data_IF_607403062822
#
_entry.id   IF_607403062822
#
_cell.length_a   1.000
_cell.length_b   1.000
_cell.length_c   1.000
_cell.angle_alpha   90.00
_cell.angle_beta   90.00
_cell.angle_gamma   90.00
#
_symmetry.space_group_name_H-M   'P 1'
#
loop_
_entity.id
_entity.type
_entity.pdbx_description
1 polymer ?
#
# COMPACT_ATOMS: atom_id res chain seq x y z
N UNK A 1 52.06 -7.92 14.17
CA UNK A 1 51.05 -9.04 13.88
C UNK A 1 49.74 -8.49 13.93
N UNK A 2 49.09 -8.25 14.77
CA UNK A 2 47.79 -7.80 15.24
C UNK A 2 47.24 -6.90 13.64
N UNK A 3 47.75 -6.05 13.21
CA UNK A 3 47.18 -5.35 12.39
C UNK A 3 47.25 -5.33 10.78
N UNK A 4 47.73 -6.70 10.73
CA UNK A 4 48.30 -7.52 9.57
C UNK A 4 47.03 -8.73 9.30
N UNK A 5 46.78 -8.70 10.68
CA UNK A 5 45.91 -9.90 10.67
C UNK A 5 44.89 -9.38 10.25
N UNK A 6 44.41 -7.77 10.94
CA UNK A 6 42.84 -7.24 10.56
C UNK A 6 42.85 -6.46 9.45
N UNK A 7 43.68 -6.25 8.99
CA UNK A 7 44.20 -6.37 7.13
C UNK A 7 43.24 -6.83 6.59
N UNK A 8 44.02 -8.66 6.52
CA UNK A 8 43.71 -9.96 5.51
C UNK A 8 42.29 -10.18 6.01
N UNK A 9 41.85 -10.32 7.52
CA UNK A 9 40.10 -10.18 7.86
C UNK A 9 39.73 -9.10 6.85
N UNK A 10 39.49 -8.02 6.40
CA UNK A 10 39.11 -7.33 5.60
C UNK A 10 38.66 -7.93 4.69
N UNK A 11 39.96 -8.15 4.04
CA UNK A 11 40.57 -8.11 2.89
C UNK A 11 39.32 -10.10 2.33
N UNK A 12 39.70 -10.63 3.06
CA UNK A 12 38.57 -11.91 3.11
C UNK A 12 37.28 -11.71 3.25
N UNK A 13 36.47 -10.40 4.02
CA UNK A 13 35.37 -10.20 4.25
C UNK A 13 34.80 -9.45 3.08
N UNK A 14 35.90 -8.64 2.52
CA UNK A 14 35.47 -7.71 1.46
C UNK A 14 35.06 -9.20 0.05
N UNK A 15 36.21 -10.11 -0.25
CA UNK A 15 35.94 -10.86 -0.72
C UNK A 15 34.82 -11.93 -0.73
N UNK A 16 34.35 -12.08 0.34
CA UNK A 16 33.34 -12.55 0.80
C UNK A 16 31.61 -12.13 0.29
N UNK A 17 31.84 -11.10 1.26
CA UNK A 17 30.34 -10.07 0.51
C UNK A 17 30.24 -9.83 -1.09
N UNK A 18 31.72 -9.60 -1.79
CA UNK A 18 31.05 -9.34 -3.23
C UNK A 18 30.91 -11.07 -4.11
N UNK A 19 31.58 -12.30 -3.31
CA UNK A 19 30.85 -13.43 -3.68
C UNK A 19 29.43 -13.95 -3.13
N UNK A 20 29.00 -13.44 -2.33
CA UNK A 20 27.96 -14.15 -1.70
C UNK A 20 27.52 -13.07 -0.54
N UNK A 21 26.28 -11.88 -1.90
CA UNK A 21 25.84 -10.90 -1.39
C UNK A 21 24.70 -11.08 0.08
N UNK A 22 24.62 -12.06 0.45
CA UNK A 22 23.43 -12.68 1.79
C UNK A 22 24.40 -13.20 2.59
N UNK A 23 25.42 -12.87 2.88
CA UNK A 23 26.97 -13.17 3.66
C UNK A 23 26.77 -11.17 4.92
N UNK A 24 25.90 -10.90 4.47
CA UNK A 24 25.95 -9.12 5.14
C UNK A 24 25.24 -9.40 6.04
N UNK A 25 25.82 -9.75 7.46
CA UNK A 25 24.97 -10.16 8.68
C UNK A 25 25.12 -8.57 8.92
N UNK A 26 23.84 -8.23 9.44
CA UNK A 26 23.10 -7.03 9.90
C UNK A 26 22.97 -7.17 11.33
N UNK A 27 24.06 -6.34 11.88
CA UNK A 27 24.84 -6.01 13.04
C UNK A 27 23.70 -4.52 14.03
N UNK A 28 22.91 -4.07 13.15
CA UNK A 28 22.27 -3.07 13.76
C UNK A 28 21.38 -3.58 14.52
N UNK A 29 21.04 -2.96 16.44
CA UNK A 29 20.38 -3.01 17.34
C UNK A 29 18.88 -3.65 16.84
N UNK A 30 18.38 -3.45 15.17
CA UNK A 30 16.98 -3.83 14.77
C UNK A 30 17.01 -4.68 13.80
N UNK A 31 17.46 -4.74 12.93
CA UNK A 31 18.15 -5.94 11.98
C UNK A 31 17.12 -5.12 10.96
N UNK A 32 17.81 -3.71 10.78
CA UNK A 32 17.34 -2.77 9.43
C UNK A 32 17.72 -3.29 8.41
N UNK A 33 18.52 -3.78 8.14
CA UNK A 33 18.97 -4.25 6.67
C UNK A 33 18.29 -5.70 6.47
N UNK A 34 17.52 -6.34 7.22
CA UNK A 34 16.80 -7.89 6.95
C UNK A 34 15.52 -7.63 6.38
N UNK A 35 14.73 -8.30 5.75
CA UNK A 35 13.86 -8.66 5.37
C UNK A 35 12.75 -9.61 6.28
N UNK A 36 11.80 -9.31 6.50
CA UNK A 36 10.71 -9.66 7.23
C UNK A 36 10.41 -11.48 6.76
N UNK A 37 10.41 -12.51 7.44
CA UNK A 37 9.95 -13.73 6.78
C UNK A 37 8.84 -13.45 6.26
N UNK A 38 8.06 -13.20 6.37
CA UNK A 38 7.00 -13.24 5.91
C UNK A 38 7.07 -12.74 3.92
N UNK A 39 8.05 -11.13 4.33
CA UNK A 39 7.94 -10.74 3.10
C UNK A 39 9.14 -11.87 1.90
N UNK A 40 9.95 -12.30 2.51
CA UNK A 40 10.73 -13.38 1.82
C UNK A 40 9.64 -14.41 1.61
N UNK A 41 9.24 -15.38 2.09
CA UNK A 41 8.11 -15.95 1.71
C UNK A 41 6.73 -15.42 0.38
N UNK A 42 6.83 -14.47 0.68
CA UNK A 42 5.80 -13.31 -0.50
C UNK A 42 6.66 -13.84 -1.53
N UNK A 43 7.82 -12.71 -1.52
CA UNK A 43 8.51 -12.58 -2.97
C UNK A 43 9.23 -13.88 -3.79
N UNK A 44 9.27 -15.08 -3.04
CA UNK A 44 9.95 -16.19 -3.35
C UNK A 44 8.65 -16.83 -4.23
N UNK A 45 7.32 -16.68 -3.84
CA UNK A 45 6.32 -17.46 -4.22
C UNK A 45 5.58 -16.56 -5.59
N UNK A 46 6.21 -15.31 -5.50
CA UNK A 46 5.80 -14.23 -7.03
C UNK A 46 5.91 -15.63 -8.53
N UNK A 47 4.03 -15.45 -8.88
CA UNK A 47 4.23 -16.40 -10.06
C UNK A 47 4.34 -15.22 -11.52
N UNK A 48 3.88 -13.93 -11.17
CA UNK A 48 4.27 -13.11 -12.33
C UNK A 48 5.90 -11.73 -12.34
N UNK A 49 6.11 -11.58 -13.31
CA UNK A 49 7.35 -10.91 -13.34
C UNK A 49 6.90 -9.68 -12.75
N UNK A 50 7.60 -8.83 -12.17
CA UNK A 50 7.21 -7.88 -11.51
C UNK A 50 9.09 -6.69 -11.67
N UNK A 51 8.49 -5.86 -11.99
CA UNK A 51 9.61 -4.71 -12.22
C UNK A 51 9.50 -3.57 -11.13
N UNK A 52 10.83 -3.43 -10.34
CA UNK A 52 10.83 -1.97 -9.42
C UNK A 52 11.66 -1.37 -10.11
N UNK A 53 11.05 -0.27 -10.38
CA UNK A 53 11.89 1.21 -11.06
C UNK A 53 12.14 1.75 -10.25
N UNK A 54 13.55 2.37 -9.40
CA UNK A 54 13.90 3.47 -8.58
C UNK A 54 14.06 4.43 -9.89
N UNK A 55 13.31 5.84 -9.22
CA UNK A 55 12.91 6.62 -10.55
C UNK A 55 13.85 8.30 -10.19
N UNK A 56 15.13 6.94 -9.97
CA UNK A 56 16.94 8.26 -9.61
C UNK A 56 18.00 7.60 -10.76
N UNK A 57 19.39 8.03 -11.10
CA UNK A 57 20.45 7.15 -10.42
C UNK A 57 20.52 6.54 -9.32
N UNK A 58 21.45 5.70 -9.25
CA UNK A 58 21.56 4.88 -8.26
C UNK A 58 22.54 5.98 -7.45
N UNK A 59 23.35 6.32 -7.72
CA UNK A 59 24.19 7.30 -6.99
C UNK A 59 23.51 8.47 -6.24
N UNK A 60 22.34 9.11 -7.15
CA UNK A 60 21.50 10.12 -6.73
C UNK A 60 20.97 9.74 -5.80
N UNK A 61 20.38 7.98 -5.66
CA UNK A 61 19.70 7.27 -5.02
C UNK A 61 20.00 7.16 -3.00
N UNK A 62 21.03 7.08 -3.67
CA UNK A 62 22.37 6.76 -2.08
C UNK A 62 22.44 7.90 -1.61
N UNK A 63 22.84 8.93 -2.68
CA UNK A 63 22.99 10.26 -1.93
C UNK A 63 22.03 10.97 -1.41
N UNK A 64 20.78 10.56 -0.89
CA UNK A 64 19.92 11.21 0.31
C UNK A 64 20.06 10.55 1.80
N UNK A 65 21.32 9.26 1.92
CA UNK A 65 21.06 9.62 2.93
C UNK A 65 21.24 7.79 3.30
N UNK A 66 21.51 7.48 4.57
CA UNK A 66 21.30 6.02 5.52
C UNK A 66 20.24 5.30 4.97
N UNK A 67 18.49 5.69 4.99
CA UNK A 67 17.83 4.97 4.54
C UNK A 67 17.51 4.76 4.09
N UNK A 68 18.25 5.70 2.77
CA UNK A 68 17.46 5.54 1.23
C UNK A 68 18.81 4.34 1.16
N UNK A 69 20.18 4.05 1.30
CA UNK A 69 21.31 2.82 1.44
C UNK A 69 19.96 1.69 1.92
N UNK A 70 19.65 2.08 3.17
CA UNK A 70 19.01 0.73 3.73
C UNK A 70 17.98 0.46 2.47
N UNK A 71 17.50 1.36 2.43
CA UNK A 71 15.74 1.15 1.46
C UNK A 71 16.62 0.11 0.05
N UNK A 72 17.66 0.41 -0.94
CA UNK A 72 18.06 0.03 -1.68
C UNK A 72 18.36 -1.92 -1.27
N UNK A 73 19.14 -1.68 -0.37
CA UNK A 73 19.82 -3.39 0.26
C UNK A 73 18.36 -4.10 0.43
N UNK A 74 17.14 -3.35 0.79
CA UNK A 74 15.96 -4.57 1.35
C UNK A 74 15.78 -4.70 -0.30
N UNK A 75 15.51 -3.91 -0.94
CA UNK A 75 14.66 -3.77 -2.07
C UNK A 75 15.51 -5.08 -2.92
N UNK A 76 16.88 -4.80 -3.05
CA UNK A 76 18.49 -5.83 -3.32
C UNK A 76 17.99 -6.88 -2.82
N UNK A 77 17.50 -7.63 -1.81
CA UNK A 77 17.39 -8.31 -0.93
C UNK A 77 15.94 -9.40 -1.62
N UNK A 78 14.94 -8.31 -1.86
CA UNK A 78 13.39 -8.88 -2.34
C UNK A 78 14.15 -9.40 -3.69
N UNK A 79 14.77 -8.85 -4.52
CA UNK A 79 14.87 -8.99 -6.12
C UNK A 79 15.72 -10.35 -6.29
N UNK A 80 16.94 -10.77 -5.00
CA UNK A 80 17.42 -12.25 -5.04
C UNK A 80 17.23 -13.07 -4.50
N UNK A 81 15.95 -13.09 -3.50
CA UNK A 81 15.04 -14.14 -2.93
C UNK A 81 13.74 -14.34 -3.50
N UNK A 82 13.90 -13.91 -5.33
CA UNK A 82 12.54 -13.40 -5.92
C UNK A 82 12.66 -15.03 -6.95
N UNK A 83 13.40 -15.67 -6.94
CA UNK A 83 13.94 -16.58 -8.11
C UNK A 83 13.86 -16.16 -9.46
N UNK A 84 14.56 -14.78 -9.27
CA UNK A 84 14.34 -14.20 -10.87
C UNK A 84 13.05 -13.78 -11.36
N UNK A 85 11.86 -13.25 -10.27
CA UNK A 85 10.57 -12.88 -10.42
C UNK A 85 10.33 -11.87 -10.26
N UNK A 86 11.45 -10.84 -9.47
CA UNK A 86 11.36 -9.64 -9.13
C UNK A 86 12.61 -8.59 -9.86
N UNK A 87 12.67 -7.71 -10.47
CA UNK A 87 13.66 -6.93 -11.58
C UNK A 87 13.57 -5.72 -10.81
N UNK A 88 14.95 -5.48 -10.13
CA UNK A 88 15.25 -3.97 -9.57
C UNK A 88 15.86 -3.09 -10.61
N UNK A 89 15.79 -1.56 -11.07
CA UNK A 89 16.22 -1.23 -12.12
C UNK A 89 16.21 0.61 -11.50
N UNK A 90 17.03 0.97 -12.04
CA UNK A 90 17.01 2.69 -11.80
C UNK A 90 17.03 3.27 -13.47
N UNK A 91 15.88 4.16 -12.83
CA UNK A 91 15.55 4.87 -13.97
C UNK A 91 15.79 6.94 -13.71
N UNK A 92 16.79 7.53 -14.22
CA UNK A 92 16.76 8.51 -14.06
C UNK A 92 15.95 9.40 -14.98
N UNK A 93 14.77 10.46 -14.28
CA UNK A 93 13.82 10.53 -15.34
C UNK A 93 14.46 11.76 -16.12
N UNK A 94 15.47 12.49 -15.68
CA UNK A 94 15.71 13.57 -16.29
C UNK A 94 16.51 13.05 -17.96
N UNK A 95 17.35 11.95 -17.77
CA UNK A 95 17.96 11.10 -18.88
C UNK A 95 16.97 9.94 -19.68
N UNK A 96 15.41 10.24 -19.21
CA UNK A 96 15.25 8.95 -19.57
C UNK A 96 13.39 9.92 -19.52
N UNK A 97 13.27 10.65 -20.26
CA UNK A 97 11.99 12.09 -20.28
C UNK A 97 10.58 11.22 -21.19
N UNK A 98 10.49 10.30 -21.71
CA UNK A 98 9.60 9.29 -21.97
C UNK A 98 9.47 7.88 -21.17
N UNK A 99 10.03 7.92 -20.32
CA UNK A 99 9.32 6.57 -18.94
C UNK A 99 7.92 7.14 -18.87
N UNK A 100 8.05 8.53 -18.07
CA UNK A 100 6.76 8.73 -17.48
C UNK A 100 5.32 8.85 -18.47
N UNK A 101 5.60 8.74 -19.89
CA UNK A 101 4.39 8.69 -21.39
C UNK A 101 3.74 7.07 -21.03
N UNK A 102 4.89 6.25 -20.38
CA UNK A 102 4.52 5.04 -20.22
C UNK A 102 3.43 4.56 -19.09
N UNK A 103 2.86 5.65 -18.43
CA UNK A 103 2.26 5.59 -17.16
C UNK A 103 1.68 6.58 -16.73
N UNK A 104 0.46 6.88 -17.77
CA UNK A 104 -0.14 8.23 -17.87
C UNK A 104 -0.74 8.25 -17.10
N UNK A 105 -1.70 7.00 -15.74
CA UNK A 105 -2.56 7.30 -14.86
C UNK A 105 -1.53 7.58 -13.44
N UNK A 106 -0.04 7.67 -13.39
CA UNK A 106 0.92 7.98 -12.64
C UNK A 106 0.82 9.62 -12.53
N UNK A 107 0.66 10.28 -11.21
CA UNK A 107 0.89 11.83 -11.00
C UNK A 107 2.00 11.82 -11.32
N UNK A 108 2.33 12.79 -11.99
CA UNK A 108 3.98 13.10 -12.78
C UNK A 108 3.96 14.59 -12.22
N UNK A 109 2.86 15.49 -11.43
CA UNK A 109 3.19 16.62 -11.21
C UNK A 109 4.61 16.54 -10.70
N UNK A 110 5.23 17.99 -10.57
CA UNK A 110 6.34 17.86 -9.70
C UNK A 110 6.76 17.93 -8.66
N UNK A 111 5.45 18.36 -7.96
CA UNK A 111 4.86 18.42 -6.42
C UNK A 111 4.58 17.20 -5.73
N UNK A 112 4.21 15.94 -6.61
CA UNK A 112 4.58 15.04 -5.96
C UNK A 112 5.63 14.24 -7.00
N UNK A 113 6.36 13.97 -5.42
CA UNK A 113 8.04 13.31 -4.91
C UNK A 113 7.42 11.48 -5.47
N UNK A 114 7.26 11.29 -6.70
CA UNK A 114 7.02 9.94 -6.59
C UNK A 114 9.19 9.16 -6.56
N UNK A 115 9.13 8.46 -6.28
CA UNK A 115 10.67 7.76 -6.39
C UNK A 115 10.29 6.21 -6.50
N UNK A 116 9.22 5.37 -6.54
CA UNK A 116 9.16 3.96 -6.43
C UNK A 116 8.48 3.70 -7.61
N UNK A 117 7.98 3.20 -9.10
CA UNK A 117 6.96 2.44 -9.56
C UNK A 117 7.43 1.04 -9.65
N UNK A 118 6.51 -0.10 -9.07
CA UNK A 118 6.02 -0.97 -9.55
C UNK A 118 5.40 -1.47 -10.42
N UNK A 119 5.81 -2.08 -11.16
CA UNK A 119 4.71 -2.91 -12.36
C UNK A 119 4.66 -4.78 -12.97
N UNK A 120 3.95 -5.25 -12.83
CA UNK A 120 3.59 -6.36 -13.66
C UNK A 120 2.40 -6.01 -14.91
N UNK A 121 3.14 -6.61 -16.09
CA UNK A 121 2.10 -6.47 -17.46
C UNK A 121 1.76 -5.12 -17.38
N UNK A 122 0.52 -4.50 -17.83
CA UNK A 122 0.03 -3.50 -17.85
C UNK A 122 -0.54 -3.10 -16.47
N UNK A 123 0.19 -3.31 -15.44
CA UNK A 123 -0.76 -2.88 -14.26
C UNK A 123 0.83 -2.33 -13.53
N UNK A 124 0.47 -1.04 -12.47
CA UNK A 124 1.35 0.23 -12.09
C UNK A 124 1.25 0.41 -11.30
N UNK A 125 2.09 0.58 -10.05
CA UNK A 125 1.59 1.38 -8.87
C UNK A 125 3.15 2.46 -8.54
N UNK A 126 2.71 4.05 -8.88
CA UNK A 126 3.82 4.60 -7.89
C UNK A 126 3.83 4.75 -6.36
N UNK A 127 4.97 5.36 -6.20
CA UNK A 127 4.81 4.92 -4.97
C UNK A 127 5.82 6.37 -4.62
N UNK A 128 5.22 7.53 -3.36
CA UNK A 128 6.10 8.63 -3.17
C UNK A 128 6.94 8.33 -2.49
N UNK A 129 7.46 9.51 -2.02
CA UNK A 129 8.69 9.78 -0.78
C UNK A 129 8.09 9.06 0.35
N UNK A 130 7.17 9.49 1.23
CA UNK A 130 6.03 9.20 1.94
C UNK A 130 5.55 8.18 2.32
N UNK A 131 5.55 7.41 0.99
CA UNK A 131 5.33 6.39 1.39
C UNK A 131 6.09 5.21 1.52
N UNK A 132 7.30 5.68 1.27
CA UNK A 132 8.81 4.79 1.55
C UNK A 132 9.39 5.43 2.51
N UNK A 133 9.54 6.50 2.84
CA UNK A 133 10.41 6.89 3.90
C UNK A 133 9.52 7.41 5.34
N UNK A 134 9.80 7.26 6.32
CA UNK A 134 9.84 8.27 8.02
C UNK A 134 10.17 9.59 7.60
N UNK A 135 9.90 10.33 8.22
CA UNK A 135 9.61 11.70 8.70
C UNK A 135 9.12 12.32 9.05
N UNK A 136 10.44 13.61 10.13
CA UNK A 136 9.41 14.00 11.05
C UNK A 136 8.75 15.51 10.86
N UNK A 137 7.83 15.09 10.83
CA UNK A 137 6.56 16.07 10.53
C UNK A 137 6.50 17.65 10.81
N UNK A 138 6.98 17.73 12.10
CA UNK A 138 7.04 18.84 13.03
C UNK A 138 8.54 20.01 12.10
N UNK A 139 9.50 18.79 11.78
CA UNK A 139 10.42 19.85 11.14
C UNK A 139 10.22 20.01 9.65
N UNK A 140 9.44 19.50 9.20
CA UNK A 140 8.52 19.42 7.87
C UNK A 140 7.82 20.58 7.53
N UNK A 141 7.46 20.69 8.60
CA UNK A 141 6.37 21.85 8.75
C UNK A 141 6.96 23.41 9.41
N UNK A 142 8.45 23.05 9.73
CA UNK A 142 8.76 24.38 9.91
C UNK A 142 9.78 24.63 8.70
N UNK A 143 10.51 23.79 8.10
CA UNK A 143 11.29 23.82 6.90
C UNK A 143 11.25 23.51 5.61
N UNK A 144 10.11 23.23 5.28
CA UNK A 144 9.61 22.57 4.24
C UNK A 144 10.14 21.77 3.97
N UNK A 145 11.30 20.86 4.02
CA UNK A 145 12.05 19.88 3.94
C UNK A 145 12.73 18.91 4.34
N UNK A 146 12.60 17.45 3.99
CA UNK A 146 12.64 16.36 4.85
C UNK A 146 13.83 15.95 5.84
N UNK A 147 13.51 15.94 7.02
CA UNK A 147 14.56 15.06 7.89
C UNK A 147 14.15 13.47 8.06
N UNK A 148 14.84 12.77 7.13
CA UNK A 148 14.09 11.16 7.14
C UNK A 148 14.44 10.82 8.88
N UNK A 149 13.61 10.10 9.38
CA UNK A 149 13.93 8.82 10.51
C UNK A 149 13.62 7.43 10.60
N UNK A 150 13.24 7.20 9.19
CA UNK A 150 13.16 5.63 8.90
C UNK A 150 12.57 5.28 7.51
N UNK A 151 12.79 3.71 6.84
CA UNK A 151 12.08 3.20 6.00
C UNK A 151 11.22 2.48 6.19
N UNK A 152 9.95 2.57 5.37
CA UNK A 152 9.19 1.63 5.36
C UNK A 152 9.02 0.94 3.64
N UNK A 153 10.03 1.03 3.19
CA UNK A 153 10.27 0.80 1.45
C UNK A 153 9.77 -0.92 1.31
N UNK A 154 10.24 -1.87 2.54
CA UNK A 154 9.50 -3.04 2.23
C UNK A 154 7.76 -3.33 2.43
N UNK A 155 7.18 -2.43 3.42
CA UNK A 155 5.74 -2.76 3.72
C UNK A 155 5.42 -2.03 2.05
N UNK A 156 5.51 -0.38 1.90
CA UNK A 156 5.32 -0.36 0.60
C UNK A 156 5.38 -0.95 -0.62
N UNK A 157 6.32 -1.76 -1.33
CA UNK A 157 7.08 -1.79 -2.06
C UNK A 157 6.23 -3.75 -2.34
N UNK A 158 5.45 -4.43 -0.61
CA UNK A 158 4.98 -5.53 -1.24
C UNK A 158 3.71 -5.38 -1.63
N UNK A 159 2.99 -4.26 -0.92
CA UNK A 159 2.11 -3.54 -0.69
C UNK A 159 1.89 -2.82 -2.58
N UNK A 160 2.53 -2.81 -3.49
CA UNK A 160 2.18 -2.36 -4.58
C UNK A 160 2.68 -3.99 -5.86
N UNK A 161 3.20 -4.70 -5.00
CA UNK A 161 3.72 -5.73 -5.73
C UNK A 161 2.16 -6.62 -5.67
N UNK A 162 1.83 -6.85 -4.35
CA UNK A 162 0.28 -7.19 -4.11
C UNK A 162 -0.95 -6.89 -5.18
N UNK A 163 -0.73 -5.32 -5.47
CA UNK A 163 -1.77 -4.50 -5.99
C UNK A 163 -1.70 -4.79 -7.23
N UNK A 164 -0.19 -4.68 -8.22
CA UNK A 164 -0.12 -4.72 -9.58
C UNK A 164 -0.29 -6.27 -10.25
N UNK A 165 -0.29 -7.30 -8.80
CA UNK A 165 -0.50 -8.72 -9.41
C UNK A 165 -1.39 -9.20 -8.92
N UNK A 166 -2.32 -8.61 -8.24
CA UNK A 166 -3.74 -9.16 -7.94
C UNK A 166 -4.55 -9.02 -9.46
N UNK A 167 -4.83 -9.92 -10.12
CA UNK A 167 -6.21 -10.18 -11.32
C UNK A 167 -7.69 -9.74 -11.16
N UNK A 168 -7.93 -10.18 -10.38
CA UNK A 168 -9.08 -9.88 -9.79
C UNK A 168 -9.55 -9.52 -8.46
N UNK A 169 -9.28 -7.76 -8.42
CA UNK A 169 -9.45 -7.53 -6.92
C UNK A 169 -11.16 -7.68 -6.14
N UNK A 170 -10.94 -7.64 -5.42
CA UNK A 170 -12.41 -8.03 -4.53
C UNK A 170 -12.94 -6.15 -4.41
N UNK A 171 -14.33 -5.96 -4.87
CA UNK A 171 -15.11 -5.22 -4.76
C UNK A 171 -15.61 -4.78 -3.84
N UNK A 172 -15.34 -3.14 -3.07
CA UNK A 172 -15.86 -2.40 -1.86
C UNK A 172 -16.63 -1.69 -2.32
N UNK A 173 -17.74 -1.40 -2.04
CA UNK A 173 -18.93 -0.25 -1.96
C UNK A 173 -18.61 0.70 -1.03
N UNK A 174 -17.95 1.88 -0.86
CA UNK A 174 -18.60 2.49 0.19
C UNK A 174 -19.67 3.87 -0.27
N UNK A 175 -20.56 3.36 0.88
CA UNK A 175 -21.94 4.11 0.70
C UNK A 175 -21.85 5.43 1.16
N UNK A 176 -22.21 6.53 0.58
CA UNK A 176 -22.20 7.63 0.65
C UNK A 176 -23.30 8.64 0.72
N UNK A 177 -23.83 9.71 1.22
CA UNK A 177 -24.91 10.45 0.94
C UNK A 177 -25.93 10.52 2.17
N UNK A 178 -25.03 10.23 3.28
CA UNK A 178 -26.06 9.84 4.60
C UNK A 178 -24.77 10.91 5.67
N UNK A 179 -24.26 11.64 4.90
CA UNK A 179 -23.70 12.66 6.60
C UNK A 179 -22.32 11.78 7.10
N UNK A 180 -21.78 10.67 6.19
CA UNK A 180 -21.22 10.02 6.54
C UNK A 180 -19.52 10.80 6.99
N UNK A 181 -19.01 10.31 7.92
CA UNK A 181 -17.75 11.19 8.47
C UNK A 181 -16.55 10.79 7.41
N UNK A 182 -15.37 11.53 7.28
CA UNK A 182 -14.41 11.57 6.18
C UNK A 182 -13.46 9.53 6.58
N UNK A 183 -14.00 9.03 5.59
CA UNK A 183 -13.24 7.44 5.25
C UNK A 183 -12.09 7.48 4.59
N UNK A 184 -11.57 8.57 4.06
CA UNK A 184 -10.54 8.39 3.16
C UNK A 184 -9.26 7.81 3.53
N UNK A 185 -9.14 7.63 4.95
CA UNK A 185 -7.97 6.75 5.61
C UNK A 185 -8.59 5.26 5.11
N UNK A 186 -9.59 4.94 5.26
CA UNK A 186 -10.41 3.66 5.19
C UNK A 186 -10.01 3.44 3.59
N UNK A 187 -10.60 4.06 2.73
CA UNK A 187 -10.45 3.66 0.99
C UNK A 187 -9.44 3.66 0.87
N UNK A 188 -8.19 4.43 1.28
CA UNK A 188 -6.59 4.27 0.90
C UNK A 188 -6.10 3.26 1.26
N UNK A 189 -6.37 2.38 2.67
CA UNK A 189 -6.20 1.74 3.21
C UNK A 189 -6.52 0.36 2.62
N UNK A 190 -7.78 0.41 1.97
CA UNK A 190 -8.30 -0.99 1.34
C UNK A 190 -7.81 -0.72 -0.32
N UNK A 191 -7.56 -0.03 -0.82
CA UNK A 191 -6.80 0.15 -1.94
C UNK A 191 -5.63 0.03 -2.07
N UNK A 192 -4.68 0.23 -1.29
CA UNK A 192 -3.87 0.29 -0.75
C UNK A 192 -3.38 -1.48 -0.51
N UNK A 193 -4.27 -2.27 -0.33
CA UNK A 193 -4.31 -3.83 0.18
C UNK A 193 -5.07 -4.27 -1.07
N UNK A 194 -5.21 -3.94 -2.49
CA UNK A 194 -5.55 -4.39 -3.97
C UNK A 194 -6.94 -4.51 -3.57
N UNK A 195 -8.00 -3.77 -2.71
CA UNK A 195 -9.63 -3.95 -3.32
C UNK A 195 -9.54 -2.84 -4.17
N UNK A 196 -10.78 -2.98 -4.57
CA UNK A 196 -11.28 -2.29 -5.84
C UNK A 196 -12.77 -1.08 -4.85
N UNK A 197 -12.22 -0.04 -4.51
CA UNK A 197 -13.47 0.93 -3.91
C UNK A 197 -14.07 1.33 -5.16
N UNK A 198 -15.05 1.28 -4.85
CA UNK A 198 -16.50 2.50 -5.34
C UNK A 198 -17.36 2.91 -4.40
N UNK A 199 -17.43 4.39 -4.43
CA UNK A 199 -18.44 5.05 -3.72
C UNK A 199 -19.72 5.49 -4.88
N UNK A 200 -21.04 4.41 -3.82
CA UNK A 200 -21.87 4.67 -4.30
C UNK A 200 -22.72 5.21 -3.27
N UNK A 201 -24.20 6.13 -4.26
CA UNK A 201 -25.21 6.81 -3.63
C UNK A 201 -26.41 5.34 -3.47
N UNK A 202 -26.73 5.01 -2.41
CA UNK A 202 -28.36 4.36 -2.62
C UNK A 202 -29.27 5.54 -2.54
N UNK A 203 -29.65 6.30 -2.91
CA UNK A 203 -30.30 7.70 -3.51
C UNK A 203 -30.26 7.60 -4.81
N UNK A 204 -29.30 7.75 -5.64
CA UNK A 204 -28.67 7.85 -6.93
C UNK A 204 -28.71 6.70 -7.55
N UNK A 205 -27.66 5.58 -7.69
CA UNK A 205 -27.53 4.54 -8.04
C UNK A 205 -27.71 3.21 -7.66
N UNK A 206 -27.65 2.70 -6.31
CA UNK A 206 -27.57 1.82 -5.75
C UNK A 206 -26.27 0.87 -5.35
N UNK A 207 -26.07 -0.34 -5.22
CA UNK A 207 -25.08 -1.49 -5.16
C UNK A 207 -24.40 -1.44 -6.22
N UNK A 208 -23.20 -2.08 -6.39
CA UNK A 208 -22.61 -2.46 -7.52
C UNK A 208 -22.95 -4.35 -7.22
N UNK A 209 -23.22 -4.73 -8.03
CA UNK A 209 -23.65 -6.68 -8.07
C UNK A 209 -22.20 -7.26 -8.17
N UNK A 210 -21.15 -6.76 -8.56
CA UNK A 210 -19.85 -7.12 -8.28
C UNK A 210 -19.01 -6.94 -6.69
N UNK A 211 -19.77 -5.61 -6.19
CA UNK A 211 -19.17 -5.92 -4.38
C UNK A 211 -19.34 -6.88 -3.65
N UNK A 212 -18.49 -7.32 -2.87
CA UNK A 212 -18.42 -8.50 -2.25
C UNK A 212 -18.58 -7.76 -1.02
N UNK A 213 -18.37 -6.94 -0.28
CA UNK A 213 -18.74 -5.97 0.69
C UNK A 213 -19.07 -4.50 0.33
N UNK A 214 -20.14 -4.42 1.53
CA UNK A 214 -20.39 -2.39 1.76
C UNK A 214 -19.51 -2.35 2.95
N UNK A 215 -19.50 -0.85 2.40
CA UNK A 215 -19.09 0.20 4.12
C UNK A 215 -19.98 1.30 4.21
N UNK A 216 -20.39 1.28 5.20
CA UNK A 216 -21.16 2.30 5.67
C UNK A 216 -20.31 3.11 6.93
N UNK A 217 -19.95 4.22 6.68
CA UNK A 217 -18.91 4.79 7.95
C UNK A 217 -19.75 5.73 8.78
N UNK A 218 -20.14 5.55 9.81
CA UNK A 218 -20.47 6.95 10.68
C UNK A 218 -21.90 7.65 10.17
N UNK A 219 -22.71 7.30 9.62
CA UNK A 219 -23.64 8.18 9.11
C UNK A 219 -24.38 9.18 10.03
N UNK A 220 -24.47 10.36 9.57
CA UNK A 220 -24.94 11.00 10.35
C UNK A 220 -26.57 11.51 10.12
N UNK A 221 -27.27 10.88 8.97
CA UNK A 221 -28.52 11.15 8.75
C UNK A 221 -28.74 9.58 8.66
N UNK A 222 -30.20 9.51 8.48
CA UNK A 222 -30.87 8.23 8.07
C UNK A 222 -30.94 7.75 6.64
N UNK A 223 -30.87 5.96 6.51
CA UNK A 223 -31.47 5.77 5.24
C UNK A 223 -32.71 5.84 5.19
N UNK A 224 -33.19 6.56 3.86
CA UNK A 224 -34.51 6.23 3.80
C UNK A 224 -35.02 5.00 3.37
N UNK A 225 -36.56 4.90 3.77
CA UNK A 225 -37.13 3.05 3.50
C UNK A 225 -36.32 2.75 1.63
N UNK A 226 -36.29 3.51 0.96
CA UNK A 226 -35.75 2.96 -0.73
C UNK A 226 -34.34 2.82 -0.53
N UNK A 227 -33.43 3.45 0.03
CA UNK A 227 -32.29 3.28 0.39
C UNK A 227 -31.88 1.87 1.29
N UNK A 228 -33.13 1.72 1.96
CA UNK A 228 -32.92 0.17 2.91
C UNK A 228 -33.60 -0.63 2.29
N UNK A 229 -34.05 -0.46 1.18
CA UNK A 229 -34.72 -2.08 0.39
C UNK A 229 -33.23 -1.99 -0.83
N UNK A 230 -32.70 -1.07 -1.28
CA UNK A 230 -31.92 -1.66 -2.19
C UNK A 230 -30.73 -2.02 -1.06
N UNK A 231 -30.11 -1.83 -0.17
CA UNK A 231 -29.40 -2.49 0.88
C UNK A 231 -29.80 -3.43 1.30
N UNK A 232 -30.96 -4.05 1.34
CA UNK A 232 -31.68 -5.24 2.18
C UNK A 232 -31.57 -6.44 0.49
N UNK A 233 -31.90 -5.59 -0.11
CA UNK A 233 -31.99 -6.49 -1.77
C UNK A 233 -30.59 -7.06 -1.88
N UNK A 234 -29.71 -6.69 -1.71
CA UNK A 234 -28.41 -6.28 -2.12
C UNK A 234 -27.56 -7.55 -1.17
N UNK A 235 -27.91 -7.49 -0.20
CA UNK A 235 -27.81 -8.02 1.17
C UNK A 235 -28.39 -9.94 0.97
N UNK A 236 -29.51 -9.54 0.23
CA UNK A 236 -30.40 -10.72 0.27
C UNK A 236 -29.56 -11.85 -0.78
N UNK A 237 -29.30 -11.30 -1.78
CA UNK A 237 -28.56 -11.65 -2.74
C UNK A 237 -29.22 -12.62 -3.97
N UNK A 238 -30.82 -12.54 -3.75
CA UNK A 238 -31.98 -13.28 -4.20
C UNK A 238 -31.58 -14.39 -3.17
N UNK A 239 -31.56 -14.47 -2.48
CA UNK A 239 -31.25 -15.64 -1.54
C UNK A 239 -30.31 -16.39 -1.49
N UNK A 240 -29.39 -16.11 -1.46
CA UNK A 240 -28.30 -16.27 -1.62
C UNK A 240 -27.28 -16.17 -0.66
N UNK A 241 -27.25 -14.93 -0.14
CA UNK A 241 -26.87 -14.43 1.00
C UNK A 241 -24.95 -14.10 -0.05
N UNK A 242 -24.30 -14.09 1.10
CA UNK A 242 -22.61 -13.83 0.66
C UNK A 242 -22.27 -12.41 0.74
N UNK A 243 -23.12 -11.58 0.69
CA UNK A 243 -22.79 -10.08 0.64
C UNK A 243 -22.43 -9.84 1.91
N UNK A 244 -21.34 -8.61 2.33
CA UNK A 244 -21.35 -7.98 3.51
C UNK A 244 -21.56 -6.84 3.67
N UNK A 245 -22.18 -6.36 5.01
CA UNK A 245 -22.20 -4.79 5.23
C UNK A 245 -21.35 -5.20 6.48
N UNK A 246 -20.46 -3.99 6.74
CA UNK A 246 -19.42 -3.27 7.34
C UNK A 246 -19.89 -2.02 7.45
N UNK A 247 -20.67 -2.14 8.71
CA UNK A 247 -21.40 -0.64 9.45
C UNK A 247 -20.74 -0.14 11.01
N UNK A 248 -20.14 0.85 11.03
CA UNK A 248 -19.38 1.49 11.56
C UNK A 248 -20.28 2.87 12.25
N UNK A 249 -20.76 2.60 13.24
CA UNK A 249 -21.64 3.93 13.91
C UNK A 249 -21.16 5.09 13.95
N UNK A 250 -21.87 6.19 14.14
CA UNK A 250 -20.92 7.75 14.18
C UNK A 250 -21.21 7.52 15.91
N UNK A 251 -19.60 8.42 16.33
CA UNK A 251 -19.42 8.44 18.01
C UNK A 251 -20.85 9.42 19.12
N UNK A 252 -20.82 10.08 17.68
CA UNK A 252 -22.28 10.77 18.55
C UNK A 252 -23.68 10.22 17.80
N UNK A 253 -24.33 10.50 19.12
CA UNK A 253 -25.81 9.85 19.26
C UNK A 253 -26.61 10.32 17.66
N UNK A 254 -27.11 9.33 16.96
CA UNK A 254 -27.31 10.31 15.47
C UNK A 254 -28.92 8.80 15.65
N UNK A 255 -30.20 9.93 15.39
CA UNK A 255 -31.61 8.99 15.05
C UNK A 255 -31.59 8.34 14.13
N UNK A 256 -31.38 6.98 14.13
CA UNK A 256 -31.56 6.04 12.30
C UNK A 256 -32.13 5.04 12.41
N UNK A 257 -33.76 5.00 12.62
CA UNK A 257 -34.84 4.53 13.04
C UNK A 257 -34.94 3.11 12.11
N UNK A 258 -34.48 3.68 10.46
CA UNK A 258 -34.80 3.10 9.49
C UNK A 258 -33.33 2.13 9.17
N UNK A 259 -32.49 2.43 9.92
CA UNK A 259 -30.64 1.51 9.79
C UNK A 259 -31.45 0.82 10.69
N UNK A 260 -31.35 0.85 12.25
CA UNK A 260 -31.55 0.64 13.42
C UNK A 260 -32.78 -0.48 12.98
N UNK A 261 -33.35 -0.39 12.48
CA UNK A 261 -35.00 -1.88 12.13
C UNK A 261 -33.93 -2.74 11.02
N UNK A 262 -33.35 -2.21 10.11
CA UNK A 262 -32.65 -3.19 9.47
C UNK A 262 -30.95 -3.88 10.25
N UNK A 263 -30.59 -3.40 11.06
CA UNK A 263 -29.51 -4.13 11.38
C UNK A 263 -30.12 -5.17 12.72
N UNK A 264 -31.57 -4.39 13.27
CA UNK A 264 -32.20 -5.84 13.80
C UNK A 264 -32.95 -7.08 13.19
N UNK A 265 -33.53 -6.66 12.04
CA UNK A 265 -33.47 -7.97 10.95
C UNK A 265 -32.54 -8.87 10.97
N UNK A 266 -31.13 -8.30 10.82
CA UNK A 266 -29.90 -9.49 10.80
C UNK A 266 -29.22 -9.08 12.15
N UNK A 267 -30.34 -9.24 13.15
CA UNK A 267 -29.98 -9.69 14.53
C UNK A 267 -28.83 -8.75 15.16
N UNK A 268 -28.39 -7.73 14.84
CA UNK A 268 -27.76 -6.54 15.57
C UNK A 268 -28.09 -5.34 16.24
N UNK A 269 -27.71 -5.18 17.12
CA UNK A 269 -28.24 -4.06 17.67
C UNK A 269 -27.31 -3.00 18.59
N UNK A 270 -27.54 -2.00 17.80
CA UNK A 270 -26.55 -0.71 18.75
C UNK A 270 -27.19 -0.09 19.97
N UNK A 271 -26.27 -0.36 20.66
CA UNK A 271 -26.83 0.34 22.07
C UNK A 271 -26.10 1.88 22.23
N UNK A 272 -26.98 2.86 23.02
CA UNK A 272 -26.49 4.07 23.06
C UNK A 272 -25.56 3.77 24.04
#
# INVERSE_FOLDING_TARGET
VVIAITIVINIVCGLLVDRFPNLKLDLTANSAFELQEDTLNYVSDLKQDVTINILASQSDFENNGTYFIQAENLLDKMESASDGKLSLKYVDLSSNPNFASQYPNVNWDSQVSNVVLVSSGDQYKALTLEDCFEYDSQYYSYYGSYQFTGTKIEQAVVTAILNVTTENKIVVDMIKGNGEQDYSSVTSLLENNAYQVNEVSLATSGMDDDAEFAVLFAPSVDLDDAAIDKLSAWLDNDGKNGKTLIYIPCADKVDTPNLDKLLSDWGMQVND
#
